data_IF_649334248613
#
_entry.id   IF_649334248613
#
_cell.length_a   1.000
_cell.length_b   1.000
_cell.length_c   1.000
_cell.angle_alpha   90.00
_cell.angle_beta   90.00
_cell.angle_gamma   90.00
#
_symmetry.space_group_name_H-M   'P 1'
#
loop_
_entity.id
_entity.type
_entity.pdbx_description
1 polymer ?
#
# COMPACT_ATOMS: atom_id res chain seq x y z
N UNK A 1 31.28 25.94 -34.66
CA UNK A 1 30.08 26.91 -33.80
C UNK A 1 29.10 26.16 -33.54
N UNK A 2 28.14 25.97 -35.20
CA UNK A 2 27.26 25.29 -34.63
C UNK A 2 27.04 23.68 -33.86
N UNK A 3 27.94 22.81 -34.18
CA UNK A 3 27.98 21.68 -32.81
C UNK A 3 27.86 21.88 -31.70
N UNK A 4 28.91 23.36 -30.93
CA UNK A 4 28.33 23.74 -29.90
C UNK A 4 27.34 24.30 -29.29
N UNK A 5 26.44 25.14 -30.37
CA UNK A 5 25.19 25.18 -30.56
C UNK A 5 24.14 24.69 -30.41
N UNK A 6 24.28 23.64 -30.43
CA UNK A 6 23.41 22.05 -30.67
C UNK A 6 23.32 21.52 -29.33
N UNK A 7 24.62 21.42 -28.25
CA UNK A 7 25.03 21.05 -27.29
C UNK A 7 24.31 21.92 -26.41
N UNK A 8 24.57 23.22 -26.73
CA UNK A 8 24.00 24.25 -25.64
C UNK A 8 22.70 24.10 -25.34
N UNK A 9 22.03 23.67 -26.42
CA UNK A 9 20.39 23.68 -26.73
C UNK A 9 19.60 22.24 -26.15
N UNK A 10 20.67 21.23 -26.20
CA UNK A 10 20.35 20.06 -25.07
C UNK A 10 20.03 19.97 -23.50
N UNK A 11 21.37 21.06 -23.41
CA UNK A 11 21.53 21.20 -21.89
C UNK A 11 20.13 22.19 -21.49
N UNK A 12 20.04 22.96 -21.90
CA UNK A 12 18.79 24.07 -21.49
C UNK A 12 17.46 23.74 -21.62
N UNK A 13 17.33 22.06 -22.06
CA UNK A 13 15.78 21.45 -22.13
C UNK A 13 15.95 20.75 -21.23
N UNK A 14 16.53 20.20 -20.15
CA UNK A 14 16.54 19.83 -18.87
C UNK A 14 15.69 20.54 -17.47
N UNK A 15 14.67 20.13 -17.79
CA UNK A 15 13.51 20.68 -17.04
C UNK A 15 14.01 19.67 -15.80
N UNK A 16 13.73 19.95 -14.41
CA UNK A 16 13.76 19.50 -13.33
C UNK A 16 12.68 18.23 -13.27
N UNK A 17 12.70 17.36 -13.43
CA UNK A 17 11.91 16.60 -13.33
C UNK A 17 11.74 16.33 -11.54
N UNK A 18 10.24 16.32 -11.52
CA UNK A 18 10.25 16.52 -9.87
C UNK A 18 9.47 14.86 -9.74
N UNK A 19 10.41 14.28 -8.58
CA UNK A 19 10.06 12.63 -8.57
C UNK A 19 8.44 13.40 -7.91
N UNK A 20 8.04 12.51 -8.06
CA UNK A 20 6.59 12.35 -7.14
C UNK A 20 6.99 11.67 -6.22
N UNK A 21 7.70 12.45 -4.78
CA UNK A 21 7.93 12.04 -3.38
C UNK A 21 6.40 10.95 -3.63
N UNK A 22 6.53 10.01 -2.35
CA UNK A 22 5.51 9.47 -2.04
C UNK A 22 4.53 10.29 -1.41
N UNK A 23 3.03 10.06 -1.39
CA UNK A 23 2.08 10.91 -0.53
C UNK A 23 2.67 11.05 0.52
N UNK A 24 2.37 12.62 0.93
CA UNK A 24 2.61 13.47 2.31
C UNK A 24 1.77 12.34 3.44
N UNK A 25 3.54 11.73 4.11
CA UNK A 25 2.45 10.07 5.20
C UNK A 25 2.30 11.57 6.67
N UNK A 26 1.42 11.56 6.99
CA UNK A 26 0.34 12.14 8.46
C UNK A 26 2.11 12.01 9.61
N UNK A 27 1.69 12.66 10.39
CA UNK A 27 3.30 13.42 10.96
C UNK A 27 3.52 11.87 11.77
N UNK A 28 4.93 12.09 11.95
CA UNK A 28 6.03 10.90 12.47
C UNK A 28 5.57 10.25 13.70
N UNK A 29 4.36 11.19 14.15
CA UNK A 29 4.08 10.68 15.68
C UNK A 29 2.65 10.75 15.97
N UNK A 30 1.93 10.20 14.83
CA UNK A 30 0.21 10.05 14.91
C UNK A 30 0.19 8.42 14.05
N UNK A 31 -1.14 7.70 14.70
CA UNK A 31 -1.38 6.54 14.02
C UNK A 31 -1.55 6.37 12.93
N UNK A 32 -0.31 5.23 12.05
CA UNK A 32 -0.61 5.59 10.75
C UNK A 32 -1.39 3.93 10.09
N UNK A 33 -2.05 3.76 8.74
CA UNK A 33 -2.67 2.74 8.86
C UNK A 33 -2.50 2.36 7.21
N UNK A 34 -2.36 1.57 7.21
CA UNK A 34 -2.13 0.96 5.69
C UNK A 34 -2.79 -0.18 5.86
N UNK A 35 -3.57 -0.35 4.30
CA UNK A 35 -4.73 -1.24 3.85
C UNK A 35 -4.06 -2.05 2.56
N UNK A 36 -4.18 -3.92 3.20
CA UNK A 36 -3.72 -4.40 1.86
C UNK A 36 -5.07 -4.93 1.21
N UNK A 37 -5.23 -4.78 -0.56
CA UNK A 37 -5.95 -5.26 -0.98
C UNK A 37 -5.69 -6.12 -1.37
N UNK A 38 -7.01 -7.35 -1.12
CA UNK A 38 -6.66 -9.32 -2.11
C UNK A 38 -7.84 -9.06 -3.27
N UNK A 39 -7.23 -9.35 -4.53
CA UNK A 39 -8.14 -9.40 -5.97
C UNK A 39 -7.81 -11.09 -5.41
N UNK A 40 -9.21 -11.83 -5.52
CA UNK A 40 -8.75 -13.59 -6.19
C UNK A 40 -9.21 -13.84 -7.00
N UNK A 41 -8.56 -15.03 -7.57
CA UNK A 41 -9.17 -15.46 -8.35
C UNK A 41 -11.08 -16.12 -8.30
N UNK A 42 -11.84 -15.93 -9.36
CA UNK A 42 -13.13 -16.45 -9.12
C UNK A 42 -13.43 -17.37 -8.00
N UNK A 43 -13.89 -17.94 -7.58
CA UNK A 43 -14.49 -19.11 -6.81
C UNK A 43 -13.19 -19.49 -5.54
N UNK A 44 -12.16 -18.64 -5.74
CA UNK A 44 -11.05 -19.48 -4.29
C UNK A 44 -11.30 -18.32 -3.15
N UNK A 45 -12.68 -17.12 -3.30
CA UNK A 45 -12.41 -16.30 -1.98
C UNK A 45 -12.58 -17.01 -0.51
N UNK A 46 -12.81 -18.11 -0.27
CA UNK A 46 -13.07 -19.07 0.73
C UNK A 46 -11.74 -19.74 1.60
N UNK A 47 -11.35 -20.27 -0.05
CA UNK A 47 -10.39 -21.12 0.26
C UNK A 47 -9.36 -19.97 0.37
N UNK A 48 -9.04 -18.55 -0.11
CA UNK A 48 -8.14 -17.89 0.17
C UNK A 48 -8.08 -17.58 1.61
N UNK A 49 -9.39 -17.04 2.67
CA UNK A 49 -9.72 -16.61 3.60
C UNK A 49 -9.08 -17.96 4.48
N UNK A 50 -9.34 -18.70 4.19
CA UNK A 50 -9.25 -20.43 5.01
C UNK A 50 -7.50 -20.35 5.15
N UNK A 51 -6.67 -20.46 4.33
CA UNK A 51 -5.20 -20.13 3.73
C UNK A 51 -4.75 -19.02 4.73
N UNK A 52 -5.34 -17.84 4.47
CA UNK A 52 -5.14 -16.41 5.41
C UNK A 52 -4.90 -16.69 6.32
N UNK A 53 -6.04 -17.11 7.11
CA UNK A 53 -6.59 -17.26 8.46
C UNK A 53 -5.46 -17.89 9.63
N UNK A 54 -4.99 -19.32 8.37
CA UNK A 54 -4.36 -20.29 9.19
C UNK A 54 -3.22 -19.60 9.16
N UNK A 55 -2.63 -19.19 8.35
CA UNK A 55 -0.96 -19.30 8.36
C UNK A 55 -0.57 -17.52 8.45
N UNK A 56 -1.32 -16.85 7.73
CA UNK A 56 -0.71 -15.49 7.69
C UNK A 56 -1.33 -14.26 9.18
N UNK A 57 -2.95 -14.60 9.43
CA UNK A 57 -3.22 -13.87 10.52
C UNK A 57 -2.40 -14.38 11.70
N UNK A 58 -2.22 -15.10 12.08
CA UNK A 58 -1.38 -15.82 13.43
C UNK A 58 -0.31 -14.72 13.28
N UNK A 59 0.43 -14.25 12.30
CA UNK A 59 1.81 -13.79 12.26
C UNK A 59 1.30 -12.09 12.78
N UNK A 60 0.58 -11.52 11.80
CA UNK A 60 -0.56 -10.22 11.84
C UNK A 60 -0.85 -10.18 13.53
N UNK A 61 -1.12 -11.04 14.55
CA UNK A 61 -1.73 -11.34 16.12
C UNK A 61 -0.42 -10.68 16.65
N UNK A 62 0.83 -11.27 16.21
CA UNK A 62 1.99 -11.37 17.41
C UNK A 62 2.85 -10.49 17.20
N UNK A 63 2.68 -9.47 15.85
CA UNK A 63 2.62 -8.34 15.96
C UNK A 63 1.92 -7.06 16.59
N UNK A 64 0.25 -7.44 16.53
CA UNK A 64 -0.25 -6.79 17.75
C UNK A 64 0.01 -6.98 19.12
N UNK A 65 0.06 -8.50 19.33
CA UNK A 65 0.32 -8.70 20.48
C UNK A 65 1.95 -8.60 21.33
N UNK A 66 2.57 -7.83 20.09
CA UNK A 66 4.30 -7.42 20.36
C UNK A 66 4.25 -5.87 20.79
N UNK A 67 2.93 -5.05 20.90
CA UNK A 67 2.72 -3.44 20.24
C UNK A 67 3.30 -2.45 19.31
N UNK A 68 3.64 -3.61 18.33
CA UNK A 68 4.19 -2.63 17.04
C UNK A 68 3.30 -2.19 16.17
N UNK A 69 2.55 -3.17 16.46
CA UNK A 69 0.72 -2.85 15.65
C UNK A 69 -0.11 -2.37 16.88
N UNK A 70 -1.19 -1.90 16.76
CA UNK A 70 -2.18 -1.43 17.39
C UNK A 70 -3.50 -2.22 16.94
N UNK A 71 -3.70 -2.65 15.87
CA UNK A 71 -4.99 -3.15 15.26
C UNK A 71 -4.66 -4.13 14.12
N UNK A 72 -5.51 -5.49 13.77
CA UNK A 72 -5.04 -6.04 12.36
C UNK A 72 -6.62 -6.08 12.40
N UNK A 73 -7.23 -5.55 11.08
CA UNK A 73 -8.63 -6.25 10.50
C UNK A 73 -9.03 -6.21 9.18
N UNK A 74 -10.05 -7.35 9.24
CA UNK A 74 -10.53 -7.99 7.81
C UNK A 74 -11.69 -7.94 7.50
N UNK A 75 -11.71 -7.30 6.28
CA UNK A 75 -13.06 -7.21 5.80
C UNK A 75 -13.31 -7.35 4.09
N UNK A 76 -14.77 -7.59 3.91
CA UNK A 76 -14.65 -7.68 2.15
C UNK A 76 -15.76 -6.58 1.98
N UNK A 77 -15.87 -6.25 0.66
CA UNK A 77 -16.85 -5.40 0.25
C UNK A 77 -18.15 -5.12 0.18
N UNK A 78 -18.73 -4.34 0.95
CA UNK A 78 -19.96 -4.59 1.15
C UNK A 78 -21.05 -4.04 0.17
N UNK A 79 -20.66 -3.83 -1.00
CA UNK A 79 -21.16 -3.05 -2.42
C UNK A 79 -20.60 -3.90 -3.51
N UNK A 80 -21.59 -4.03 -4.78
CA UNK A 80 -21.14 -4.63 -5.33
C UNK A 80 -20.00 -4.05 -5.92
N UNK A 81 -19.18 -4.26 -7.09
CA UNK A 81 -18.28 -3.02 -8.14
C UNK A 81 -17.76 -3.75 -9.26
N UNK A 82 -17.78 -2.92 -10.01
CA UNK A 82 -17.07 -3.48 -11.58
C UNK A 82 -15.47 -4.33 -11.67
N UNK A 83 -15.41 -5.19 -12.49
CA UNK A 83 -14.10 -5.91 -12.05
C UNK A 83 -13.01 -5.22 -12.04
N UNK A 84 -13.09 -4.29 -12.93
CA UNK A 84 -11.51 -3.44 -12.89
C UNK A 84 -11.61 -2.80 -11.25
N UNK A 85 -12.16 -2.43 -10.37
CA UNK A 85 -12.71 -2.00 -9.19
C UNK A 85 -12.27 -2.58 -8.07
N UNK A 86 -12.93 -4.23 -8.66
CA UNK A 86 -12.88 -5.16 -7.64
C UNK A 86 -11.69 -4.93 -6.97
N UNK A 87 -12.18 -6.12 -5.10
CA UNK A 87 -11.50 -6.59 -4.14
C UNK A 87 -12.15 -7.17 -3.54
N UNK A 88 -11.71 -8.30 -3.27
CA UNK A 88 -12.63 -9.18 -2.05
C UNK A 88 -11.87 -9.13 -0.72
N UNK A 89 -10.98 -8.92 -0.51
CA UNK A 89 -10.62 -8.73 1.38
C UNK A 89 -9.80 -7.50 1.29
N UNK A 90 -10.01 -6.87 2.14
CA UNK A 90 -8.80 -5.55 2.47
C UNK A 90 -8.79 -5.88 4.28
N UNK A 91 -7.27 -6.15 4.29
CA UNK A 91 -6.64 -6.41 5.76
C UNK A 91 -6.37 -4.53 5.60
N UNK A 92 -6.87 -4.05 7.19
CA UNK A 92 -6.08 -3.14 7.28
C UNK A 92 -4.81 -3.34 8.99
N UNK A 93 -3.79 -2.82 8.51
CA UNK A 93 -2.91 -2.77 10.18
C UNK A 93 -2.96 -1.23 10.74
N UNK A 94 -3.08 -1.42 11.62
CA UNK A 94 -3.43 0.27 12.38
C UNK A 94 -1.92 0.16 13.26
N UNK A 95 -1.02 1.33 12.94
CA UNK A 95 0.45 1.54 13.36
C UNK A 95 0.41 2.43 14.71
N UNK A 96 1.05 2.59 15.67
CA UNK A 96 1.11 3.61 16.01
C UNK A 96 2.07 4.98 15.79
N UNK A 97 2.73 5.04 15.08
CA UNK A 97 3.08 5.90 13.85
C UNK A 97 3.74 5.30 12.59
N UNK A 98 4.19 5.72 11.49
CA UNK A 98 4.76 5.42 10.67
C UNK A 98 5.99 4.91 10.53
N UNK A 99 7.18 5.60 11.70
CA UNK A 99 8.04 4.70 12.05
C UNK A 99 8.16 3.43 12.31
N UNK A 100 7.00 3.01 12.80
CA UNK A 100 6.92 1.34 13.59
C UNK A 100 6.41 0.44 12.47
N UNK A 101 5.90 1.15 11.38
CA UNK A 101 4.96 0.51 9.65
C UNK A 101 5.64 -0.18 9.65
#
# INVERSE_FOLDING_TARGET
>A
MKRFCMLFLVLLSAAPVFAQGAPPQGSANQPYTMEYYYKTQWGHQQEFLQLFLKNHYPLLKKIVESGRALSVKIETPANHMTEDARWDYRVTIKFKNSTVA
#
